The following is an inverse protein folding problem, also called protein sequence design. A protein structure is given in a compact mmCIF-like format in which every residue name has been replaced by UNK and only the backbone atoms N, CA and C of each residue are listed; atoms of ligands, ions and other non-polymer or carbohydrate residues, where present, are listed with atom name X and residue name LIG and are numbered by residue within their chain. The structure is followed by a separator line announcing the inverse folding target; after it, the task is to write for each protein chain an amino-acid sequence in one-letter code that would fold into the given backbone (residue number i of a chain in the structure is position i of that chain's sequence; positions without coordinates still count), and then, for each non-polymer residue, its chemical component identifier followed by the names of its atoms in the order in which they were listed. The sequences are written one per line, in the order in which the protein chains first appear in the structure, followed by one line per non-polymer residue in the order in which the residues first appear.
data_IF_600344066056
#
_entry.id   IF_600344066056
#
_cell.length_a   1.000
_cell.length_b   1.000
_cell.length_c   1.000
_cell.angle_alpha   90.00
_cell.angle_beta   90.00
_cell.angle_gamma   90.00
#
_symmetry.space_group_name_H-M   'P 1'
#
loop_
_entity.id
_entity.type
_entity.pdbx_description
1 polymer ?
#
# COMPACT_ATOMS: atom_id res chain seq x y z
N UNK A 1 -12.55 -10.04 2.96
CA UNK A 1 -11.35 -10.32 1.50
C UNK A 1 -10.25 -9.91 2.08
N UNK A 2 -9.61 -10.38 2.37
CA UNK A 2 -7.71 -10.54 2.30
C UNK A 2 -7.27 -9.24 0.94
N UNK A 3 -6.20 -8.40 2.04
CA UNK A 3 -5.55 -7.81 1.32
C UNK A 3 -4.37 -7.83 1.51
N UNK A 4 -3.41 -7.45 0.62
CA UNK A 4 -1.87 -6.68 0.58
C UNK A 4 -1.86 -5.71 -0.15
N UNK A 5 -1.61 -4.37 1.30
CA UNK A 5 -1.11 -3.30 1.02
C UNK A 5 0.55 -2.92 0.72
N UNK A 6 0.57 -2.20 -0.68
CA UNK A 6 2.43 -2.72 -1.40
C UNK A 6 2.48 -1.18 -1.32
N UNK A 7 3.39 -0.72 -0.57
CA UNK A 7 3.99 0.77 -0.92
C UNK A 7 5.00 0.43 -2.08
N UNK A 8 4.84 1.10 -3.12
CA UNK A 8 5.69 0.73 -4.33
C UNK A 8 6.61 1.94 -5.07
N UNK A 9 7.73 1.96 -4.57
CA UNK A 9 8.82 3.33 -5.26
C UNK A 9 9.54 2.38 -6.94
N UNK A 10 8.59 2.88 -7.86
CA UNK A 10 9.27 2.38 -9.15
C UNK A 10 8.64 2.91 -10.22
N UNK A 11 8.91 2.43 -11.54
CA UNK A 11 7.91 2.96 -12.60
C UNK A 11 6.27 2.69 -12.75
N UNK A 12 6.11 3.26 -13.49
CA UNK A 12 4.48 3.53 -13.72
C UNK A 12 4.28 1.94 -14.74
N UNK A 13 5.08 1.79 -15.54
CA UNK A 13 5.17 0.35 -15.95
C UNK A 13 5.24 -1.24 -15.22
N UNK A 14 5.91 -0.89 -14.37
CA UNK A 14 5.90 -1.82 -13.30
C UNK A 14 4.76 -2.07 -12.21
N UNK A 15 4.60 -0.72 -12.29
CA UNK A 15 3.17 -1.00 -11.21
C UNK A 15 1.60 -1.24 -12.06
N UNK A 16 1.81 -0.97 -13.44
CA UNK A 16 0.42 -1.54 -14.44
C UNK A 16 1.03 -2.79 -14.84
N UNK A 17 1.43 -3.33 -14.57
CA UNK A 17 1.65 -4.68 -15.16
C UNK A 17 2.06 -5.90 -14.03
N UNK A 18 1.99 -5.09 -12.85
CA UNK A 18 1.19 -6.00 -11.74
C UNK A 18 -0.08 -5.66 -11.17
N UNK A 19 -0.90 -4.54 -11.55
CA UNK A 19 -1.95 -4.19 -11.23
C UNK A 19 -2.73 -3.21 -12.26
N UNK A 20 -4.35 -2.71 -12.11
CA UNK A 20 -5.08 -1.88 -13.06
C UNK A 20 -5.17 -0.94 -11.74
N UNK A 21 -4.71 0.65 -13.27
CA UNK A 21 -4.69 2.09 -12.26
C UNK A 21 -6.12 2.25 -12.12
N UNK A 22 -6.06 2.70 -10.74
CA UNK A 22 -7.65 3.35 -10.19
C UNK A 22 -7.94 4.72 -10.06
N UNK A 23 -6.81 5.20 -8.96
CA UNK A 23 -6.75 6.66 -8.72
C UNK A 23 -5.22 7.50 -9.08
N UNK A 24 -5.62 8.24 -9.29
CA UNK A 24 -4.08 9.58 -9.43
C UNK A 24 -4.66 10.30 -9.21
N UNK A 25 -4.03 11.09 -7.53
CA UNK A 25 -3.65 12.24 -6.44
C UNK A 25 -2.22 12.74 -6.31
N UNK A 26 -2.03 12.51 -5.33
CA UNK A 26 -0.72 12.78 -4.38
C UNK A 26 0.35 11.36 -4.40
N UNK A 27 -0.89 10.30 -4.28
CA UNK A 27 -0.31 8.92 -5.27
C UNK A 27 -0.84 8.55 -5.97
N UNK A 28 -0.44 7.34 -6.84
CA UNK A 28 -1.51 6.25 -7.87
C UNK A 28 -1.48 5.12 -7.44
N UNK A 29 -2.62 4.54 -7.43
CA UNK A 29 -2.96 3.57 -7.08
C UNK A 29 -3.59 2.62 -8.20
N UNK A 30 -2.92 1.21 -7.40
CA UNK A 30 -3.59 0.22 -8.81
C UNK A 30 -3.83 -0.97 -7.79
N UNK A 31 -4.45 -1.63 -8.86
CA UNK A 31 -5.40 -3.18 -8.24
C UNK A 31 -5.27 -4.20 -9.24
N UNK A 32 -5.40 -5.20 -8.06
CA UNK A 32 -5.33 -6.63 -9.04
C UNK A 32 -6.06 -7.14 -8.15
N UNK A 33 -7.15 -8.34 -8.38
CA UNK A 33 -7.73 -9.08 -7.65
C UNK A 33 -7.80 -10.51 -8.16
N UNK A 34 -7.60 -11.60 -7.66
CA UNK A 34 -7.80 -12.60 -7.84
C UNK A 34 -9.02 -13.26 -7.29
N UNK A 35 -9.68 -14.63 -7.66
CA UNK A 35 -11.14 -15.11 -7.57
C UNK A 35 -12.10 -14.31 -7.10
N UNK A 36 -13.20 -14.91 -6.71
CA UNK A 36 -14.37 -14.21 -6.48
C UNK A 36 -15.44 -14.81 -4.91
N UNK A 37 -16.13 -13.74 -4.62
CA UNK A 37 -16.69 -13.61 -3.37
C UNK A 37 -15.68 -14.10 -2.25
N UNK A 38 -15.96 -14.21 -0.93
CA UNK A 38 -15.40 -14.21 0.55
C UNK A 38 -13.52 -14.29 -0.02
N UNK A 39 -13.31 -15.61 -0.86
CA UNK A 39 -11.87 -16.02 -1.22
C UNK A 39 -11.31 -14.88 -1.80
N UNK A 40 -11.84 -13.97 -2.22
CA UNK A 40 -11.29 -13.12 -3.62
C UNK A 40 -9.80 -12.29 -2.67
N UNK A 41 -8.82 -12.48 -3.27
CA UNK A 41 -7.72 -12.00 -3.07
C UNK A 41 -7.22 -10.45 -3.62
N UNK A 42 -6.68 -9.77 -3.02
CA UNK A 42 -5.93 -8.56 -3.90
C UNK A 42 -5.07 -8.05 -3.68
N UNK A 43 -4.49 -7.52 -4.19
CA UNK A 43 -3.46 -6.49 -3.95
C UNK A 43 -3.74 -5.11 -4.49
N UNK A 44 -2.92 -4.45 -3.65
CA UNK A 44 -3.78 -3.06 -3.33
C UNK A 44 -2.06 -2.18 -3.39
N UNK A 45 -1.67 -1.38 -4.25
CA UNK A 45 -0.42 -1.12 -4.85
C UNK A 45 -0.89 0.53 -4.25
N UNK A 46 0.29 1.46 -3.79
CA UNK A 46 0.10 2.60 -3.44
C UNK A 46 1.39 2.97 -4.02
N UNK A 47 1.73 3.71 -5.07
CA UNK A 47 2.95 4.54 -6.08
C UNK A 47 2.98 6.10 -5.54
N UNK A 48 3.36 6.74 -4.85
CA UNK A 48 4.29 8.22 -4.08
C UNK A 48 4.14 8.62 -5.46
N UNK A 49 4.13 9.47 -5.96
CA UNK A 49 4.18 10.44 -6.86
C UNK A 49 5.37 11.83 -6.29
N UNK A 50 6.30 12.38 -7.42
CA UNK A 50 7.20 13.11 -7.20
C UNK A 50 7.90 12.98 -5.37
N UNK A 51 8.77 12.11 -6.05
CA UNK A 51 9.55 11.44 -4.73
C UNK A 51 10.88 11.43 -5.77
N UNK A 52 11.77 11.76 -5.10
CA UNK A 52 12.27 11.89 -3.92
C UNK A 52 11.80 14.06 -3.55
N UNK A 53 11.65 14.87 -4.51
CA UNK A 53 11.41 15.76 -4.29
C UNK A 53 9.86 16.07 -3.29
N UNK A 54 9.11 15.41 -2.78
CA UNK A 54 8.08 15.54 -2.24
C UNK A 54 7.98 14.54 -1.51
N UNK A 55 8.49 14.44 0.16
CA UNK A 55 8.45 13.12 0.97
C UNK A 55 7.03 12.60 1.16
N UNK A 56 6.01 13.95 1.05
CA UNK A 56 4.92 13.20 1.87
C UNK A 56 3.77 12.49 1.15
N UNK A 57 4.21 12.30 -0.05
CA UNK A 57 3.31 10.94 -0.71
C UNK A 57 4.08 9.92 -0.12
N UNK A 58 5.22 9.56 0.01
CA UNK A 58 5.98 8.56 0.32
C UNK A 58 5.30 8.25 1.59
N UNK A 59 5.37 8.96 2.58
CA UNK A 59 5.09 8.37 4.13
C UNK A 59 3.81 8.20 3.52
N UNK A 60 2.76 8.60 3.16
CA UNK A 60 1.18 8.53 2.73
C UNK A 60 0.88 6.91 2.49
N UNK A 61 2.19 6.54 1.17
CA UNK A 61 1.78 5.63 1.17
C UNK A 61 2.05 4.25 2.11
N UNK A 62 3.54 4.26 3.04
CA UNK A 62 4.33 3.78 3.63
C UNK A 62 3.75 3.51 5.32
N UNK A 63 2.44 3.97 5.53
CA UNK A 63 1.56 4.16 6.44
C UNK A 63 0.42 3.25 6.32
N UNK A 64 0.19 3.27 5.11
CA UNK A 64 -0.72 2.04 4.89
C UNK A 64 -0.16 0.57 4.63
N UNK A 65 0.88 0.49 4.05
CA UNK A 65 1.83 -0.73 3.33
C UNK A 65 1.91 -1.68 4.61
N UNK A 66 2.06 -3.00 4.04
CA UNK A 66 2.38 -4.13 4.64
C UNK A 66 3.33 -5.02 3.91
N UNK A 67 3.59 -4.65 2.98
CA UNK A 67 4.93 -4.89 1.61
C UNK A 67 5.39 -4.01 1.37
N UNK A 68 6.72 -3.79 0.76
CA UNK A 68 7.61 -2.72 -0.09
C UNK A 68 7.92 -3.43 -1.33
N UNK A 69 7.71 -2.84 -2.28
CA UNK A 69 8.60 -2.97 -3.77
C UNK A 69 9.26 -1.66 -4.05
N UNK A 70 10.93 -2.05 -4.05
CA UNK A 70 11.73 -0.76 -4.97
C UNK A 70 12.20 -1.17 -6.04
N UNK A 71 12.30 -0.35 -7.23
CA UNK A 71 12.56 -0.72 -8.56
C UNK A 71 14.19 0.34 -8.20
N UNK A 72 15.09 -0.92 -8.27
CA UNK A 72 16.46 -0.01 -8.47
C UNK A 72 17.01 -0.17 -9.68
N UNK A 73 17.19 1.27 -10.35
CA UNK A 73 17.43 1.88 -11.46
C UNK A 73 18.82 2.37 -11.22
N UNK A 74 18.85 2.54 -10.04
CA UNK A 74 20.75 3.12 -9.92
C UNK A 74 20.98 3.27 -8.29
N UNK A 75 22.44 2.72 -7.90
CA UNK A 75 22.68 2.97 -6.46
C UNK A 75 23.11 4.34 -6.49
N UNK A 76 22.63 4.93 -5.73
CA UNK A 76 22.47 6.43 -5.81
C UNK A 76 21.87 6.73 -4.15
N UNK A 77 22.11 8.14 -3.57
CA UNK A 77 21.21 8.73 -2.75
C UNK A 77 19.75 8.34 -2.47
N UNK A 78 18.96 8.57 -3.87
CA UNK A 78 17.56 8.59 -3.44
C UNK A 78 17.57 6.79 -3.21
N UNK A 79 18.02 6.36 -3.53
CA UNK A 79 17.58 4.60 -3.23
C UNK A 79 18.31 4.51 -1.76
N UNK A 80 19.30 5.40 -1.10
CA UNK A 80 19.49 4.68 -0.02
C UNK A 80 18.46 5.51 0.65
N UNK A 81 17.58 6.72 0.69
CA UNK A 81 16.91 7.16 1.29
C UNK A 81 15.29 6.47 1.40
N UNK A 82 15.76 5.99 -0.10
CA UNK A 82 13.77 4.72 -0.14
C UNK A 82 13.84 4.33 1.00
N UNK A 83 15.27 3.19 1.14
CA UNK A 83 15.56 1.96 1.97
C UNK A 83 15.32 2.50 3.50
N UNK A 84 15.83 3.69 3.81
CA UNK A 84 15.88 4.25 5.49
C UNK A 84 14.39 4.13 5.45
N UNK A 85 13.80 4.94 4.41
CA UNK A 85 12.49 5.40 5.02
C UNK A 85 11.25 4.13 4.74
N UNK A 86 11.39 3.08 4.24
CA UNK A 86 10.71 2.18 4.34
C UNK A 86 10.99 0.64 5.21
N UNK A 87 12.55 0.84 5.79
CA UNK A 87 12.87 0.03 6.97
C UNK A 87 12.45 1.12 8.22
N UNK A 88 12.40 2.47 8.59
CA UNK A 88 11.68 3.23 9.33
C UNK A 88 10.24 3.28 9.79
N UNK A 89 9.62 2.62 8.71
CA UNK A 89 8.11 2.32 8.79
C UNK A 89 7.68 1.42 8.97
N UNK A 90 8.31 -0.08 9.16
CA UNK A 90 8.09 -0.80 10.09
C UNK A 90 7.90 -2.20 9.20
N UNK A 91 8.33 -1.88 8.02
CA UNK A 91 7.75 -2.85 6.52
C UNK A 91 8.36 -4.00 6.79
N UNK A 92 8.66 -5.29 6.78
CA UNK A 92 9.55 -5.82 7.34
C UNK A 92 9.45 -7.08 6.29
N UNK A 93 8.88 -6.91 5.30
CA UNK A 93 9.16 -7.58 3.81
C UNK A 93 8.77 -7.02 2.67
N UNK A 94 9.34 -7.23 1.42
CA UNK A 94 9.41 -6.36 0.28
C UNK A 94 10.60 -7.48 -0.37
N UNK A 95 10.49 -6.23 -1.82
CA UNK A 95 11.46 -7.03 -2.75
C UNK A 95 11.92 -5.79 -3.30
N UNK A 96 13.21 -6.06 -3.94
CA UNK A 96 14.27 -4.99 -4.29
C UNK A 96 14.40 -5.70 -6.05
N UNK A 97 13.87 -4.74 -7.27
CA UNK A 97 13.77 -5.31 -8.42
C UNK A 97 14.88 -4.54 -9.19
N UNK A 98 16.12 -5.16 -9.47
CA UNK A 98 16.95 -4.56 -10.04
C UNK A 98 16.35 -4.31 -11.76
N UNK A 99 16.58 -2.45 -12.33
CA UNK A 99 15.91 -3.02 -13.46
C UNK A 99 16.36 -1.65 -14.02
N UNK A 100 17.64 -1.62 -14.19
CA UNK A 100 18.08 -0.58 -14.51
C UNK A 100 17.72 -0.02 -15.63
N UNK A 101 18.08 1.57 -16.16
CA UNK A 101 17.45 2.22 -17.27
C UNK A 101 18.80 1.97 -18.31
N UNK A 102 18.54 1.96 -19.62
CA UNK A 102 19.49 2.15 -20.65
C UNK A 102 20.47 1.19 -20.45
N UNK A 103 20.30 -0.12 -20.13
CA UNK A 103 20.93 -1.52 -20.07
C UNK A 103 22.41 -1.36 -19.17
N UNK A 104 22.74 -0.28 -18.35
CA UNK A 104 23.46 -0.10 -17.26
C UNK A 104 23.69 -1.33 -16.56
N UNK A 105 24.78 -1.98 -15.99
CA UNK A 105 24.66 -3.01 -15.07
C UNK A 105 25.02 -2.33 -13.91
N UNK A 106 24.09 -3.11 -12.71
CA UNK A 106 24.11 -2.64 -11.19
C UNK A 106 24.60 -4.10 -10.51
N UNK A 107 25.33 -4.12 -9.79
CA UNK A 107 26.19 -5.07 -9.14
C UNK A 107 25.02 -5.37 -8.32
N UNK A 108 24.61 -6.57 -7.73
CA UNK A 108 24.00 -7.46 -6.70
C UNK A 108 24.45 -7.07 -5.32
N UNK A 109 25.63 -7.42 -5.53
CA UNK A 109 26.61 -7.68 -4.21
C UNK A 109 26.09 -6.48 -3.66
N UNK A 110 26.38 -5.34 -4.27
CA UNK A 110 26.44 -4.00 -4.04
C UNK A 110 24.65 -3.02 -3.46
N UNK A 111 24.19 -3.73 -3.99
CA UNK A 111 22.35 -3.69 -3.90
C UNK A 111 22.32 -4.36 -2.63
N UNK A 112 22.45 -5.71 -2.33
CA UNK A 112 22.58 -6.41 -1.03
C UNK A 112 23.17 -5.40 0.15
N UNK A 113 24.46 -4.79 -0.26
CA UNK A 113 25.24 -4.49 1.35
C UNK A 113 24.01 -3.38 1.57
N UNK A 114 24.23 -2.19 0.39
CA UNK A 114 23.08 -0.90 0.88
C UNK A 114 22.05 -1.63 1.43
N UNK A 115 20.77 -2.60 1.03
CA UNK A 115 19.79 -3.30 1.60
C UNK A 115 19.99 -3.50 3.07
N UNK A 116 21.14 -4.29 3.30
CA UNK A 116 21.36 -4.50 4.77
C UNK A 116 21.76 -3.69 5.64
N UNK A 117 22.20 -2.35 5.29
CA UNK A 117 23.23 -1.16 6.28
C UNK A 117 21.58 -0.71 6.42
N UNK A 118 21.09 -0.47 5.21
CA UNK A 118 19.46 0.10 5.26
C UNK A 118 18.62 -0.46 6.49
N UNK A 119 18.74 -1.55 6.83
CA UNK A 119 17.90 -2.33 7.68
C UNK A 119 16.50 -3.21 6.89
N UNK A 120 16.77 -3.70 5.51
CA UNK A 120 16.18 -4.32 5.37
C UNK A 120 16.81 -5.61 4.62
N UNK A 121 17.36 -6.62 5.67
CA UNK A 121 18.09 -7.81 5.40
C UNK A 121 16.97 -8.75 5.01
N UNK A 122 15.74 -8.66 5.65
CA UNK A 122 14.84 -9.76 5.12
C UNK A 122 14.33 -9.13 3.99
N UNK A 123 14.50 -8.66 3.01
CA UNK A 123 14.03 -8.31 1.90
C UNK A 123 14.59 -9.18 0.82
N UNK A 124 14.02 -9.45 -0.28
CA UNK A 124 14.37 -10.09 -1.38
C UNK A 124 14.93 -9.15 -2.30
N UNK A 125 16.41 -9.75 -3.24
CA UNK A 125 16.39 -9.06 -3.91
C UNK A 125 16.45 -9.70 -5.66
N UNK A 126 16.36 -9.25 -6.20
CA UNK A 126 15.36 -10.03 -7.97
C UNK A 126 16.48 -9.00 -8.50
N UNK A 127 17.89 -9.70 -9.12
CA UNK A 127 18.75 -9.42 -10.24
C UNK A 127 17.97 -9.27 -11.48
N UNK A 128 16.93 -9.43 -11.92
CA UNK A 128 16.35 -8.62 -13.36
C UNK A 128 14.79 -8.98 -12.89
N UNK A 129 13.96 -8.02 -13.58
CA UNK A 129 12.52 -8.24 -13.90
C UNK A 129 12.29 -9.79 -13.75
N UNK A 130 11.12 -10.41 -12.76
CA UNK A 130 10.86 -11.35 -12.68
C UNK A 130 9.70 -11.64 -13.58
N UNK A 131 9.34 -12.89 -13.72
CA UNK A 131 8.29 -13.20 -14.46
C UNK A 131 6.56 -12.63 -13.95
N UNK A 132 6.31 -11.76 -14.63
CA UNK A 132 5.13 -10.56 -13.87
C UNK A 132 4.03 -11.50 -13.28
N UNK A 133 3.74 -12.99 -13.91
CA UNK A 133 2.43 -14.07 -14.06
C UNK A 133 2.87 -14.23 -12.40
N UNK A 134 4.16 -14.85 -12.24
CA UNK A 134 5.01 -16.08 -11.18
C UNK A 134 5.07 -14.95 -10.02
N UNK A 135 5.45 -13.27 -10.31
CA UNK A 135 5.63 -12.58 -9.10
C UNK A 135 4.45 -12.17 -8.89
N UNK A 136 3.04 -12.17 -9.33
CA UNK A 136 1.63 -11.41 -8.82
C UNK A 136 1.53 -12.63 -7.89
N UNK A 137 1.92 -14.25 -8.01
CA UNK A 137 1.44 -15.32 -7.86
C UNK A 137 2.05 -15.45 -6.54
N UNK A 138 3.57 -15.32 -6.16
CA UNK A 138 4.41 -14.75 -4.99
C UNK A 138 3.82 -13.62 -4.08
N UNK A 139 3.28 -12.44 -5.07
CA UNK A 139 2.70 -11.72 -3.80
C UNK A 139 1.39 -11.92 -3.35
N UNK A 140 0.32 -12.72 -3.80
CA UNK A 140 -0.88 -13.36 -3.81
C UNK A 140 -0.72 -14.29 -2.64
N UNK A 141 0.71 -14.90 -2.02
CA UNK A 141 0.78 -15.62 -1.42
C UNK A 141 1.00 -15.19 -0.21
N UNK A 142 1.81 -14.01 -0.28
CA UNK A 142 1.95 -12.83 0.98
C UNK A 142 0.82 -12.38 1.82
N UNK A 143 -0.77 -12.41 1.03
CA UNK A 143 -2.07 -12.07 1.41
C UNK A 143 -2.03 -12.78 3.06
N UNK A 144 -2.47 -12.65 4.07
CA UNK A 144 -2.48 -12.84 5.17
C UNK A 144 -3.59 -12.74 5.44
N UNK A 145 -4.50 -13.89 5.94
CA UNK A 145 -5.81 -13.37 6.21
C UNK A 145 -5.46 -12.54 7.82
N UNK A 146 -6.43 -11.81 7.75
CA UNK A 146 -6.19 -10.38 8.83
C UNK A 146 -6.79 -10.67 9.52
N UNK A 147 -6.40 -10.86 10.24
CA UNK A 147 -7.06 -11.36 12.01
C UNK A 147 -7.35 -9.37 12.71
N UNK A 148 -8.53 -9.38 12.26
CA UNK A 148 -9.05 -8.09 12.65
C UNK A 148 -9.70 -8.27 14.30
N UNK A 149 -8.31 -8.50 14.83
CA UNK A 149 -8.29 -8.11 16.25
C UNK A 149 -7.86 -6.73 16.96
N UNK A 150 -8.62 -6.31 18.37
CA UNK A 150 -8.09 -4.97 18.77
C UNK A 150 -9.57 -3.65 18.65
N UNK A 151 -9.20 -3.09 19.09
CA UNK A 151 -9.75 -1.64 19.27
C UNK A 151 -10.12 -1.04 17.56
N UNK A 152 -11.50 -0.91 17.42
CA UNK A 152 -11.41 -0.08 16.30
C UNK A 152 -10.36 1.29 15.68
N UNK A 153 -9.60 1.26 14.76
CA UNK A 153 -8.74 1.90 14.67
C UNK A 153 -9.32 2.54 12.77
N UNK A 154 -9.36 3.83 12.49
CA UNK A 154 -9.53 4.34 11.34
C UNK A 154 -8.88 5.27 10.94
N UNK A 155 -7.17 5.12 10.02
CA UNK A 155 -6.77 6.41 9.76
C UNK A 155 -7.25 7.08 8.71
N UNK A 156 -7.84 8.49 8.59
CA UNK A 156 -8.40 9.35 7.87
C UNK A 156 -7.53 10.10 7.00
N UNK A 157 -7.07 9.57 5.36
CA UNK A 157 -6.28 10.35 4.78
C UNK A 157 -6.93 11.58 3.93
N UNK A 158 -8.08 11.60 3.52
CA UNK A 158 -8.84 12.83 3.11
C UNK A 158 -10.76 12.80 3.60
N UNK A 159 -10.97 13.99 3.86
CA UNK A 159 -12.59 14.08 3.90
C UNK A 159 -13.25 15.19 3.08
N UNK A 160 -14.15 14.73 2.77
CA UNK A 160 -14.58 15.76 1.91
C UNK A 160 -16.57 15.92 2.34
N UNK A 161 -17.33 17.17 1.94
CA UNK A 161 -18.85 17.09 2.01
C UNK A 161 -19.64 17.06 0.58
N UNK A 162 -20.21 15.77 0.74
CA UNK A 162 -21.19 15.52 -0.72
C UNK A 162 -22.46 15.74 -0.38
N UNK A 163 -23.11 16.92 -1.22
CA UNK A 163 -24.19 17.22 -1.27
C UNK A 163 -25.49 15.87 -0.96
N UNK A 164 -26.53 16.37 0.15
CA UNK A 164 -26.85 14.78 -0.11
C UNK A 164 -26.57 13.72 0.62
N UNK A 165 -25.57 13.46 1.00
CA UNK A 165 -24.64 12.42 1.63
C UNK A 165 -23.80 12.47 2.66
N UNK A 166 -23.41 14.04 3.11
CA UNK A 166 -22.81 14.23 4.26
C UNK A 166 -21.70 14.42 4.07
N UNK A 167 -20.51 14.22 5.38
CA UNK A 167 -19.16 14.11 5.42
C UNK A 167 -19.01 12.84 5.22
N UNK A 168 -17.80 12.68 4.20
CA UNK A 168 -16.96 11.71 3.62
C UNK A 168 -15.65 11.51 4.07
N UNK A 169 -15.27 10.37 4.01
CA UNK A 169 -13.66 10.14 4.70
C UNK A 169 -13.58 9.36 3.82
N UNK A 170 -11.99 9.26 2.97
CA UNK A 170 -11.20 8.40 2.65
C UNK A 170 -10.29 8.14 3.35
N UNK A 171 -10.09 6.44 3.81
CA UNK A 171 -8.88 5.98 4.76
C UNK A 171 -8.74 4.42 4.86
N UNK A 172 -7.96 4.20 6.04
CA UNK A 172 -7.84 2.87 5.91
C UNK A 172 -8.02 2.19 7.65
N UNK A 173 -8.69 1.36 7.13
CA UNK A 173 -8.69 0.32 8.80
C UNK A 173 -7.32 0.16 9.36
N UNK A 174 -7.25 0.34 10.24
CA UNK A 174 -5.88 -0.10 11.10
C UNK A 174 -5.78 -1.15 11.88
N UNK A 175 -6.61 -1.55 12.45
CA UNK A 175 -7.31 -2.03 13.59
C UNK A 175 -8.62 -2.49 14.22
N UNK A 176 -8.97 -4.02 14.56
CA UNK A 176 -10.49 -4.01 14.38
C UNK A 176 -11.34 -4.29 13.68
N UNK A 177 -12.91 -4.21 13.24
CA UNK A 177 -13.52 -4.13 12.28
C UNK A 177 -14.44 -2.83 12.33
N UNK A 178 -14.73 -2.18 11.35
CA UNK A 178 -15.45 -1.00 10.97
C UNK A 178 -17.08 -1.21 10.73
N UNK A 179 -17.93 -1.31 11.42
CA UNK A 179 -19.35 -1.89 11.07
C UNK A 179 -20.46 -0.87 10.08
N UNK A 180 -20.84 -0.78 8.91
CA UNK A 180 -22.49 -0.22 8.97
C UNK A 180 -23.20 0.27 10.37
N UNK A 181 -23.49 1.57 10.26
CA UNK A 181 -24.44 2.17 11.34
C UNK A 181 -23.64 1.92 13.07
N UNK A 182 -22.33 2.01 13.50
CA UNK A 182 -21.64 1.74 14.05
C UNK A 182 -21.03 3.10 14.14
N UNK A 183 -21.21 3.25 15.76
CA UNK A 183 -20.59 4.85 16.42
C UNK A 183 -19.45 4.86 16.31
N UNK A 184 -19.10 6.12 16.21
CA UNK A 184 -17.27 6.38 16.24
C UNK A 184 -17.61 7.35 16.73
N UNK A 185 -16.01 7.95 17.45
CA UNK A 185 -15.33 8.71 17.90
C UNK A 185 -14.48 9.33 16.96
N UNK A 186 -14.10 10.50 16.41
CA UNK A 186 -13.40 11.23 15.31
C UNK A 186 -12.61 12.07 16.20
N UNK A 187 -11.06 11.68 15.70
CA UNK A 187 -10.28 12.94 16.38
C UNK A 187 -9.73 13.90 15.79
N UNK A 188 -8.65 15.13 16.06
CA UNK A 188 -8.72 15.07 17.14
C UNK A 188 -9.91 15.62 17.86
N UNK A 189 -10.92 15.99 17.44
CA UNK A 189 -11.75 17.01 18.12
C UNK A 189 -12.60 16.42 19.10
N UNK A 190 -12.61 14.56 19.11
CA UNK A 190 -13.81 14.11 19.94
C UNK A 190 -15.05 14.16 19.38
N UNK A 191 -15.35 13.88 18.09
CA UNK A 191 -16.49 15.19 17.37
C UNK A 191 -17.31 12.96 17.23
N UNK A 192 -18.53 12.74 17.60
CA UNK A 192 -19.49 11.47 17.39
C UNK A 192 -19.88 11.64 16.14
N UNK A 193 -19.69 10.44 15.74
CA UNK A 193 -20.37 9.87 13.75
C UNK A 193 -21.02 8.75 14.32
N UNK A 194 -22.02 8.70 13.01
CA UNK A 194 -22.39 7.06 13.12
C UNK A 194 -22.08 7.06 11.57
N UNK A 195 -21.44 5.70 11.24
CA UNK A 195 -21.41 5.46 9.51
C UNK A 195 -22.40 4.55 8.82
N UNK A 196 -22.56 5.50 8.11
CA UNK A 196 -23.63 5.73 7.21
C UNK A 196 -23.88 4.33 6.33
N UNK A 197 -22.66 4.58 5.41
CA UNK A 197 -22.48 3.30 4.09
C UNK A 197 -20.90 3.44 4.56
N UNK A 198 -20.22 2.28 4.01
CA UNK A 198 -19.36 2.08 4.07
C UNK A 198 -19.21 1.28 2.55
N UNK A 199 -18.06 1.31 1.78
CA UNK A 199 -17.61 1.14 0.70
C UNK A 199 -15.84 0.84 0.21
N UNK A 200 -15.89 -0.22 -0.10
CA UNK A 200 -14.76 -0.72 -0.25
C UNK A 200 -14.17 -1.20 -2.05
N UNK A 201 -13.25 -0.29 -2.86
CA UNK A 201 -12.81 -0.81 -4.04
C UNK A 201 -14.15 -0.56 -4.74
N UNK A 202 -14.98 0.57 -4.87
CA UNK A 202 -16.30 1.04 -5.14
C UNK A 202 -17.39 -0.15 -5.10
N UNK A 203 -16.96 -1.48 -4.16
CA UNK A 203 -18.37 -2.51 -4.12
C UNK A 203 -19.01 -1.86 -2.50
N UNK A 204 -20.28 -1.73 -2.24
CA UNK A 204 -20.27 -1.65 -1.07
C UNK A 204 -20.94 -2.39 0.36
N UNK A 205 -20.58 -2.39 1.63
CA UNK A 205 -20.12 -3.62 2.09
C UNK A 205 -20.91 -3.39 3.77
N UNK A 206 -21.16 -4.30 4.19
CA UNK A 206 -21.71 -3.63 5.68
C UNK A 206 -20.32 -3.56 6.64
N UNK A 207 -19.74 -4.79 5.96
CA UNK A 207 -18.28 -4.63 7.29
C UNK A 207 -16.95 -3.88 6.79
N UNK A 208 -15.82 -3.25 6.80
CA UNK A 208 -14.87 -3.47 6.80
C UNK A 208 -13.42 -3.88 7.61
N UNK A 209 -12.92 -5.01 7.39
CA UNK A 209 -11.61 -5.06 7.80
C UNK A 209 -10.52 -4.61 7.93
N UNK A 210 -9.50 -5.11 8.87
CA UNK A 210 -7.80 -4.61 9.22
C UNK A 210 -7.47 -4.29 7.38
N UNK A 211 -6.64 -3.44 7.02
CA UNK A 211 -6.11 -3.09 5.76
C UNK A 211 -7.27 -3.01 4.39
N UNK A 212 -8.39 -2.99 4.71
CA UNK A 212 -8.91 -2.23 3.96
C UNK A 212 -9.32 -0.69 3.42
N UNK A 213 -8.71 -0.26 3.00
CA UNK A 213 -9.21 1.27 1.62
C UNK A 213 -10.59 1.56 2.29
N UNK A 214 -11.22 2.47 2.47
CA UNK A 214 -12.57 2.82 2.75
C UNK A 214 -12.52 4.39 1.97
N UNK A 215 -13.73 4.42 1.18
CA UNK A 215 -14.28 5.63 0.28
C UNK A 215 -15.47 6.14 1.26
N UNK A 216 -16.08 5.44 2.03
CA UNK A 216 -17.27 6.39 2.55
C UNK A 216 -17.04 5.86 4.26
N UNK A 217 -17.52 6.79 4.94
CA UNK A 217 -17.70 6.84 6.17
C UNK A 217 -18.97 8.05 6.91
#
# INVERSE_FOLDING_TARGET
MPVLNIAILGSQELCRSIGKHTDSRDVESYVFKEGAGPDRRILSLVRPLNFPERIRPLLSALNVADYGIIEVNSIDAALGESMVAFSSSGIEHGDLIINPKDGAWIDPDKVNLVKDQAGLSSWNVHHQMPDLNEYRTALLGQVKKQNSVGELLVSIDQHFVVKGIGLVGIGYVRSGILERHENVEIYPKKANGIVRSLQVMDDDVDRALTGLSLIHI
#
